data_IF_489716240632
#
_entry.id   IF_489716240632
#
_cell.length_a   1.000
_cell.length_b   1.000
_cell.length_c   1.000
_cell.angle_alpha   90.00
_cell.angle_beta   90.00
_cell.angle_gamma   90.00
#
_symmetry.space_group_name_H-M   'P 1'
#
loop_
_entity.id
_entity.type
_entity.pdbx_description
1 polymer ?
#
# COMPACT_ATOMS: atom_id res chain seq x y z
N UNK A 1 -40.73 -6.20 0.53
CA UNK A 1 -39.30 -6.16 0.49
C UNK A 1 -39.10 -6.82 2.25
N UNK A 2 -39.71 -6.12 3.24
CA UNK A 2 -39.82 -6.54 4.63
C UNK A 2 -39.99 -8.33 5.44
N UNK A 3 -41.20 -8.72 4.06
CA UNK A 3 -41.28 -9.55 3.95
C UNK A 3 -40.38 -11.16 3.98
N UNK A 4 -39.35 -10.91 2.79
CA UNK A 4 -38.42 -11.11 2.00
C UNK A 4 -37.43 -11.37 3.25
N UNK A 5 -36.69 -10.56 3.62
CA UNK A 5 -35.88 -10.54 5.04
C UNK A 5 -36.01 -11.03 6.13
N UNK A 6 -37.50 -10.96 6.77
CA UNK A 6 -37.85 -12.58 7.64
C UNK A 6 -37.86 -13.83 6.95
N UNK A 7 -38.27 -14.09 5.78
CA UNK A 7 -37.80 -15.55 5.12
C UNK A 7 -36.38 -15.72 5.10
N UNK A 8 -35.46 -14.80 4.69
CA UNK A 8 -34.26 -14.92 4.13
C UNK A 8 -33.13 -15.22 6.00
N UNK A 9 -33.46 -14.12 6.81
CA UNK A 9 -33.31 -14.68 8.43
C UNK A 9 -33.90 -16.13 9.20
N UNK A 10 -34.82 -16.41 8.58
CA UNK A 10 -35.15 -17.78 9.05
C UNK A 10 -34.82 -19.07 8.19
N UNK A 11 -33.83 -18.93 6.72
CA UNK A 11 -33.13 -19.74 6.25
C UNK A 11 -31.61 -19.34 6.48
N UNK A 12 -31.05 -18.46 7.15
CA UNK A 12 -29.91 -18.39 7.61
C UNK A 12 -29.52 -19.82 8.46
N UNK A 13 -28.09 -19.63 8.15
CA UNK A 13 -27.68 -20.70 9.01
C UNK A 13 -26.78 -20.22 9.72
N UNK A 14 -26.05 -19.68 11.05
CA UNK A 14 -24.90 -19.75 11.69
C UNK A 14 -24.18 -19.94 11.50
N UNK A 15 -22.60 -19.48 11.31
CA UNK A 15 -21.50 -19.91 10.59
C UNK A 15 -20.52 -18.99 11.76
N UNK A 16 -19.71 -19.76 11.78
CA UNK A 16 -18.46 -19.27 13.41
C UNK A 16 -17.45 -18.71 12.22
N UNK A 17 -17.48 -16.92 12.53
CA UNK A 17 -16.16 -16.63 11.53
C UNK A 17 -14.54 -16.58 12.01
N UNK A 18 -14.43 -17.20 13.15
CA UNK A 18 -13.46 -17.42 13.29
C UNK A 18 -12.90 -18.82 12.93
N UNK A 19 -13.66 -19.65 12.97
CA UNK A 19 -13.17 -21.12 11.77
C UNK A 19 -13.22 -20.94 10.62
N UNK A 20 -12.18 -21.43 10.31
CA UNK A 20 -11.46 -21.24 9.12
C UNK A 20 -11.55 -22.61 8.49
N UNK A 21 -11.87 -23.18 8.86
CA UNK A 21 -12.87 -24.78 8.22
C UNK A 21 -14.21 -24.27 7.31
N UNK A 22 -14.82 -23.32 8.23
CA UNK A 22 -16.49 -23.05 7.92
C UNK A 22 -16.12 -21.97 6.57
N UNK A 23 -15.17 -20.88 6.73
CA UNK A 23 -15.64 -20.27 5.63
C UNK A 23 -14.57 -21.10 4.50
N UNK A 24 -13.48 -21.65 4.72
CA UNK A 24 -12.81 -22.03 3.55
C UNK A 24 -13.72 -22.80 2.50
N UNK A 25 -15.20 -23.85 3.40
CA UNK A 25 -15.91 -24.46 2.57
C UNK A 25 -17.00 -23.74 1.67
N UNK A 26 -17.23 -22.05 2.35
CA UNK A 26 -18.10 -21.42 2.15
C UNK A 26 -17.58 -20.56 0.20
N UNK A 27 -15.77 -20.37 0.22
CA UNK A 27 -15.17 -19.59 -0.67
C UNK A 27 -15.11 -20.66 -1.22
N UNK A 28 -14.83 -22.24 -1.18
CA UNK A 28 -15.26 -23.00 -2.13
C UNK A 28 -15.62 -23.17 -2.79
N UNK A 29 -17.64 -23.02 -2.49
CA UNK A 29 -18.87 -23.39 -2.88
C UNK A 29 -19.09 -22.45 -3.72
N UNK A 30 -18.07 -21.15 -3.73
CA UNK A 30 -18.37 -19.80 -4.26
C UNK A 30 -17.33 -20.04 -5.82
N UNK A 31 -15.97 -20.46 -5.76
CA UNK A 31 -14.81 -20.66 -6.69
C UNK A 31 -15.39 -22.15 -7.20
N UNK A 32 -15.94 -23.33 -6.87
CA UNK A 32 -16.19 -24.39 -7.42
C UNK A 32 -16.50 -24.47 -9.15
N UNK A 33 -17.43 -23.55 -9.13
CA UNK A 33 -18.01 -23.42 -10.67
C UNK A 33 -17.53 -22.56 -11.38
N UNK A 34 -15.68 -22.22 -11.76
CA UNK A 34 -14.82 -21.48 -12.10
C UNK A 34 -13.67 -22.24 -12.67
N UNK A 35 -12.91 -21.68 -13.23
CA UNK A 35 -11.63 -22.06 -13.76
C UNK A 35 -10.74 -22.82 -12.90
N UNK A 36 -10.96 -22.63 -11.18
CA UNK A 36 -10.25 -22.65 -10.60
C UNK A 36 -9.80 -24.23 -10.03
N UNK A 37 -10.69 -25.15 -10.64
CA UNK A 37 -10.73 -26.39 -9.87
C UNK A 37 -9.24 -27.00 -9.65
N UNK A 38 -8.12 -26.44 -10.18
CA UNK A 38 -6.94 -27.01 -10.09
C UNK A 38 -6.49 -26.51 -9.69
N UNK A 39 -6.36 -24.97 -8.86
CA UNK A 39 -5.57 -24.35 -7.75
C UNK A 39 -6.47 -23.65 -6.69
N UNK A 40 -7.63 -24.20 -7.01
CA UNK A 40 -8.79 -24.34 -6.15
C UNK A 40 -8.79 -23.83 -4.51
N UNK A 41 -7.80 -24.22 -3.89
CA UNK A 41 -7.13 -24.26 -2.82
C UNK A 41 -6.60 -23.34 -2.33
N UNK A 42 -5.37 -22.89 -3.25
CA UNK A 42 -4.62 -22.21 -2.99
C UNK A 42 -5.04 -20.52 -3.27
N UNK A 43 -6.24 -20.58 -4.15
CA UNK A 43 -6.34 -19.47 -4.54
C UNK A 43 -7.47 -19.39 -3.05
N UNK A 44 -8.10 -20.20 -2.69
CA UNK A 44 -8.95 -20.10 -1.14
C UNK A 44 -8.28 -19.59 -0.27
N UNK A 45 -6.90 -19.75 -0.19
CA UNK A 45 -5.97 -19.67 1.26
C UNK A 45 -6.02 -18.34 0.99
N UNK A 46 -5.23 -17.68 -0.04
CA UNK A 46 -4.85 -16.43 -0.26
C UNK A 46 -6.02 -15.85 -0.06
N UNK A 47 -7.46 -15.56 -0.52
CA UNK A 47 -8.62 -14.73 -0.20
C UNK A 47 -9.13 -14.92 1.31
N UNK A 48 -8.70 -16.00 2.25
CA UNK A 48 -9.16 -15.91 3.09
C UNK A 48 -7.85 -15.24 4.40
N UNK A 49 -6.54 -14.80 3.87
CA UNK A 49 -5.36 -14.61 4.38
C UNK A 49 -5.62 -13.11 3.91
N UNK A 50 -5.91 -12.52 2.93
CA UNK A 50 -5.82 -11.03 2.18
C UNK A 50 -7.00 -10.86 3.44
N UNK A 51 -8.13 -11.60 3.06
CA UNK A 51 -9.41 -10.88 4.17
C UNK A 51 -9.19 -10.36 5.28
N UNK A 52 -8.34 -11.72 6.34
CA UNK A 52 -7.90 -11.37 7.58
C UNK A 52 -6.94 -10.68 7.82
N UNK A 53 -5.96 -10.47 7.31
CA UNK A 53 -4.69 -9.28 6.38
C UNK A 53 -5.58 -7.60 6.89
N UNK A 54 -6.83 -7.36 6.10
CA UNK A 54 -7.47 -6.18 5.34
C UNK A 54 -8.34 -5.94 6.85
N UNK A 55 -9.05 -6.78 7.63
CA UNK A 55 -9.79 -7.03 8.41
C UNK A 55 -9.45 -5.63 9.74
N UNK A 56 -10.15 -4.71 10.04
CA UNK A 56 -10.36 -4.05 11.00
C UNK A 56 -11.32 -4.25 11.81
N UNK A 57 -11.21 -4.06 13.28
CA UNK A 57 -12.00 -4.09 14.45
C UNK A 57 -12.30 -2.89 15.09
N UNK A 58 -13.42 -1.92 15.11
CA UNK A 58 -12.92 -1.29 15.96
C UNK A 58 -14.13 -1.48 17.12
N UNK A 59 -13.64 -1.98 17.96
CA UNK A 59 -14.75 -2.16 19.18
C UNK A 59 -15.78 -3.40 18.91
N UNK A 60 -17.50 -3.07 18.30
CA UNK A 60 -18.38 -3.95 17.98
C UNK A 60 -18.23 -4.01 16.44
N UNK A 61 -17.84 -2.73 15.77
CA UNK A 61 -17.84 -2.80 14.44
C UNK A 61 -17.12 -3.69 13.20
N UNK A 62 -16.69 -4.57 12.69
CA UNK A 62 -15.78 -5.05 11.32
C UNK A 62 -16.48 -4.68 10.51
N UNK A 63 -15.11 -3.35 10.12
CA UNK A 63 -15.62 -3.31 9.09
C UNK A 63 -13.77 -3.72 8.23
N UNK A 64 -14.43 -4.29 6.79
CA UNK A 64 -13.42 -4.75 5.81
C UNK A 64 -13.58 -4.22 4.09
N UNK A 65 -13.10 -2.95 4.33
CA UNK A 65 -12.29 -2.44 2.88
C UNK A 65 -11.49 -2.70 2.06
N UNK A 66 -11.69 -4.05 1.26
CA UNK A 66 -11.21 -4.76 0.01
C UNK A 66 -10.39 -3.42 -0.85
N UNK A 67 -11.49 -2.37 -1.05
CA UNK A 67 -10.77 -1.60 -2.31
C UNK A 67 -9.76 -0.80 -2.13
N UNK A 68 -9.42 -0.07 -0.64
CA UNK A 68 -8.24 0.98 -0.34
C UNK A 68 -7.40 -0.60 -0.11
N UNK A 69 -7.70 -0.99 0.76
CA UNK A 69 -6.46 -1.87 1.97
C UNK A 69 -5.77 -3.22 1.05
N UNK A 70 -6.84 -3.95 0.26
CA UNK A 70 -6.09 -4.89 -0.84
C UNK A 70 -6.01 -4.77 -2.21
N UNK A 71 -4.69 -4.20 -2.28
CA UNK A 71 -4.14 -3.82 -3.55
C UNK A 71 -3.44 -5.57 -4.33
N UNK A 72 -4.13 -5.62 -5.48
CA UNK A 72 -3.97 -6.70 -6.39
C UNK A 72 -2.70 -6.33 -7.54
N UNK A 73 -1.33 -7.10 -7.01
CA UNK A 73 -0.06 -6.43 -8.25
C UNK A 73 0.24 -7.88 -8.86
N UNK A 74 -0.14 -7.79 -10.03
CA UNK A 74 0.73 -8.74 -10.90
C UNK A 74 1.75 -8.71 -11.44
N UNK A 75 2.70 -9.16 -11.32
CA UNK A 75 4.09 -9.32 -11.45
C UNK A 75 3.77 -10.46 -12.87
N UNK A 76 4.43 -10.25 -13.50
CA UNK A 76 4.93 -11.23 -15.21
C UNK A 76 5.62 -12.57 -14.52
N UNK A 77 6.01 -13.66 -14.41
CA UNK A 77 6.72 -14.53 -14.85
C UNK A 77 6.23 -15.24 -13.24
N UNK A 78 7.01 -16.40 -12.80
CA UNK A 78 6.60 -17.27 -12.06
C UNK A 78 6.09 -18.54 -11.66
N UNK A 79 5.40 -19.17 -11.21
CA UNK A 79 3.98 -20.10 -11.38
C UNK A 79 3.13 -19.61 -10.14
N UNK A 80 2.20 -19.98 -10.26
CA UNK A 80 1.06 -19.50 -9.40
C UNK A 80 1.13 -19.93 -7.95
N UNK A 81 2.09 -21.21 -7.76
CA UNK A 81 1.83 -21.90 -6.28
C UNK A 81 3.50 -20.70 -5.21
N UNK A 82 4.08 -19.45 -6.32
CA UNK A 82 5.05 -18.76 -5.90
C UNK A 82 4.06 -17.45 -5.36
N UNK A 83 2.63 -17.71 -5.67
CA UNK A 83 1.83 -16.46 -5.39
C UNK A 83 1.67 -16.45 -3.77
N UNK A 84 1.67 -15.28 -3.14
CA UNK A 84 1.57 -14.82 -1.89
C UNK A 84 0.82 -13.63 -1.22
N UNK A 85 0.19 -13.72 -0.50
CA UNK A 85 -0.54 -12.41 0.52
C UNK A 85 0.71 -11.66 1.55
N UNK A 86 1.37 -10.23 0.78
CA UNK A 86 2.43 -9.85 1.41
C UNK A 86 1.40 -8.78 2.92
N UNK A 87 2.03 -8.89 3.70
CA UNK A 87 1.72 -7.84 4.97
C UNK A 87 2.27 -6.82 5.01
N UNK A 88 2.17 -5.95 4.03
CA UNK A 88 2.98 -4.59 3.74
C UNK A 88 2.27 -4.55 2.39
N UNK A 89 3.00 -3.26 2.15
CA UNK A 89 2.64 -2.39 0.59
C UNK A 89 4.16 -2.71 -0.36
N UNK A 90 3.78 -3.12 -1.33
CA UNK A 90 4.84 -3.32 -2.38
C UNK A 90 4.60 -1.79 -3.80
N UNK A 91 5.98 -1.79 -3.64
CA UNK A 91 6.78 -1.06 -4.83
C UNK A 91 7.52 -1.23 -5.88
N UNK A 92 7.18 -0.87 -7.03
CA UNK A 92 7.94 -1.04 -8.17
C UNK A 92 8.80 0.04 -8.17
N UNK A 93 9.78 0.33 -7.28
CA UNK A 93 10.26 1.84 -7.29
C UNK A 93 11.55 1.04 -6.45
N UNK A 94 13.17 1.65 -7.29
CA UNK A 94 14.29 0.99 -6.92
C UNK A 94 15.01 2.16 -6.02
N UNK A 95 16.24 1.85 -5.45
CA UNK A 95 17.12 3.23 -4.88
C UNK A 95 17.38 4.06 -6.18
N UNK A 96 17.59 5.30 -5.43
CA UNK A 96 17.63 6.48 -6.29
C UNK A 96 19.21 6.54 -6.27
N UNK A 97 20.12 6.15 -5.45
CA UNK A 97 21.57 6.45 -5.15
C UNK A 97 22.24 4.60 -5.47
N UNK A 98 23.41 4.07 -6.09
CA UNK A 98 24.11 3.20 -5.92
C UNK A 98 24.53 2.83 -4.45
N UNK A 99 25.18 3.89 -3.49
CA UNK A 99 25.81 3.62 -2.31
C UNK A 99 24.95 3.86 -1.14
N UNK A 100 23.38 3.54 -1.66
CA UNK A 100 21.91 3.89 -0.50
C UNK A 100 22.04 2.32 0.20
N UNK A 101 21.85 2.05 1.28
CA UNK A 101 21.50 0.64 2.06
C UNK A 101 20.30 0.40 1.10
N UNK A 102 21.00 -1.23 0.85
CA UNK A 102 19.26 -1.99 0.15
C UNK A 102 18.67 -2.73 1.03
N UNK A 103 19.55 -2.83 2.40
CA UNK A 103 17.97 -3.39 2.96
C UNK A 103 18.31 -2.89 4.75
N UNK A 104 17.61 -2.22 5.39
CA UNK A 104 17.79 -1.95 6.84
C UNK A 104 16.62 -2.73 7.20
N UNK A 105 16.96 -3.02 8.88
CA UNK A 105 16.14 -3.81 9.50
C UNK A 105 15.36 -2.85 10.88
N UNK A 106 13.94 -3.04 10.66
CA UNK A 106 13.59 -2.13 11.40
C UNK A 106 13.41 -0.54 10.88
N UNK A 107 12.71 -0.17 9.66
CA UNK A 107 12.73 1.19 8.59
C UNK A 107 12.18 2.10 9.42
N UNK A 108 12.81 3.03 9.84
CA UNK A 108 11.35 4.29 9.77
C UNK A 108 11.29 5.06 8.67
N UNK A 109 9.86 4.91 8.81
CA UNK A 109 9.24 5.60 7.39
C UNK A 109 8.86 6.62 7.62
N UNK A 110 9.12 7.92 6.71
CA UNK A 110 8.52 9.15 6.73
C UNK A 110 7.92 9.60 5.32
N UNK A 111 6.44 9.67 5.43
CA UNK A 111 5.95 10.37 4.63
C UNK A 111 5.62 11.44 3.79
N UNK A 112 6.01 12.36 3.02
CA UNK A 112 5.93 13.47 2.72
C UNK A 112 5.27 13.47 1.37
N UNK A 113 4.11 14.88 1.18
CA UNK A 113 3.71 15.03 0.00
C UNK A 113 4.66 16.04 -0.45
N UNK A 114 5.14 16.76 -0.41
CA UNK A 114 6.30 17.88 -0.91
C UNK A 114 7.60 17.21 -1.69
N UNK A 115 7.66 17.53 -3.07
CA UNK A 115 9.29 16.94 -3.68
C UNK A 115 10.19 17.56 -3.18
N UNK A 116 11.51 16.91 -2.90
CA UNK A 116 12.62 17.49 -2.57
C UNK A 116 13.73 18.22 -3.79
N UNK A 117 12.85 19.27 -3.88
CA UNK A 117 14.09 19.86 -5.22
C UNK A 117 13.74 21.52 -4.60
N UNK A 118 14.73 22.47 -5.93
CA UNK A 118 14.80 23.93 -5.49
C UNK A 118 12.91 24.34 -5.48
N UNK A 119 12.22 24.74 -4.77
CA UNK A 119 11.09 25.60 -5.57
C UNK A 119 11.14 26.88 -5.82
N UNK A 120 10.91 27.39 -7.04
CA UNK A 120 10.42 28.61 -7.97
C UNK A 120 9.38 29.57 -6.55
N UNK A 121 9.47 30.79 -6.17
CA UNK A 121 8.81 31.29 -5.44
C UNK A 121 7.70 31.52 -6.51
N UNK A 122 6.33 31.28 -5.15
CA UNK A 122 4.89 31.91 -6.16
C UNK A 122 4.71 33.49 -6.68
N UNK A 123 5.20 33.95 -6.34
CA UNK A 123 5.48 35.31 -6.94
C UNK A 123 6.07 35.15 -7.96
N UNK A 124 5.95 36.70 -8.99
CA UNK A 124 7.15 36.40 -10.23
C UNK A 124 8.34 37.02 -9.20
N UNK A 125 9.16 36.20 -9.24
CA UNK A 125 10.55 36.83 -9.29
C UNK A 125 11.30 36.88 -10.27
N UNK A 126 11.72 37.85 -10.71
CA UNK A 126 12.99 38.55 -12.10
C UNK A 126 14.07 38.23 -11.79
N UNK A 127 14.97 37.60 -12.27
CA UNK A 127 16.58 37.13 -11.67
C UNK A 127 17.13 37.70 -12.57
N UNK A 128 17.21 38.87 -12.69
CA UNK A 128 18.43 39.64 -13.77
C UNK A 128 19.86 39.17 -13.52
N UNK A 129 20.35 38.60 -13.92
CA UNK A 129 22.01 38.15 -14.03
C UNK A 129 22.71 38.48 -15.17
N UNK A 130 23.40 39.75 -14.33
CA UNK A 130 24.65 40.45 -15.16
C UNK A 130 25.92 40.46 -14.96
N UNK A 131 26.21 39.66 -13.86
CA UNK A 131 27.53 39.36 -13.67
C UNK A 131 27.73 37.67 -13.68
N UNK A 132 29.43 37.28 -13.72
CA UNK A 132 29.15 35.61 -13.40
C UNK A 132 29.06 35.37 -11.68
N UNK A 133 29.10 36.47 -10.90
CA UNK A 133 29.03 36.19 -9.27
C UNK A 133 27.74 35.76 -8.87
N UNK A 134 26.87 36.58 -10.09
CA UNK A 134 25.17 36.45 -9.27
C UNK A 134 24.83 35.04 -9.45
N UNK A 135 25.67 34.65 -10.89
CA UNK A 135 25.04 33.26 -11.27
C UNK A 135 25.71 31.54 -9.94
N UNK A 136 26.82 32.45 -10.03
CA UNK A 136 27.31 31.49 -8.55
C UNK A 136 26.32 31.71 -6.75
N UNK A 137 26.24 32.65 -7.01
CA UNK A 137 25.08 32.99 -5.75
C UNK A 137 23.94 32.50 -6.07
N UNK A 138 23.28 32.18 -7.07
CA UNK A 138 22.24 31.60 -7.45
C UNK A 138 22.07 29.90 -7.27
N UNK A 139 23.19 29.41 -7.71
CA UNK A 139 23.71 27.80 -7.35
C UNK A 139 23.45 27.59 -5.84
N UNK A 140 24.35 28.47 -5.37
CA UNK A 140 24.89 28.14 -3.99
C UNK A 140 23.35 28.28 -3.26
N UNK A 141 22.47 29.44 -3.41
CA UNK A 141 21.11 29.52 -2.89
C UNK A 141 20.40 28.20 -3.00
N UNK A 142 20.26 27.43 -4.42
CA UNK A 142 19.36 26.30 -4.64
C UNK A 142 20.15 25.32 -4.18
N UNK A 143 21.40 25.14 -3.47
CA UNK A 143 21.80 23.88 -3.09
C UNK A 143 21.46 24.42 -1.50
N UNK A 144 21.53 25.45 -0.91
CA UNK A 144 21.23 25.47 0.21
C UNK A 144 19.44 25.29 0.71
N UNK A 145 18.62 26.05 -0.08
CA UNK A 145 17.43 25.52 -0.22
C UNK A 145 17.15 23.92 0.09
N UNK A 146 18.23 23.09 -0.72
CA UNK A 146 17.59 21.62 -0.59
C UNK A 146 18.26 21.21 0.51
N UNK A 147 19.15 21.49 1.07
CA UNK A 147 19.84 21.54 2.32
C UNK A 147 19.29 21.73 3.54
N UNK A 148 18.34 22.34 3.45
CA UNK A 148 17.32 22.69 4.54
C UNK A 148 16.07 21.33 4.91
N UNK A 149 15.94 21.60 3.39
CA UNK A 149 14.69 20.49 3.37
C UNK A 149 15.26 19.05 4.23
N UNK A 150 16.84 18.71 3.23
CA UNK A 150 17.35 17.41 3.79
C UNK A 150 17.26 17.64 5.61
N UNK A 151 17.75 18.45 5.85
CA UNK A 151 17.56 18.91 7.91
C UNK A 151 16.84 18.71 8.27
N UNK A 152 15.43 19.03 8.39
CA UNK A 152 14.32 18.69 8.27
C UNK A 152 13.99 17.50 8.80
N UNK A 153 14.13 16.45 7.25
CA UNK A 153 13.91 14.97 7.33
C UNK A 153 14.79 14.53 8.35
N UNK A 154 16.04 14.56 8.24
CA UNK A 154 17.29 14.08 9.50
C UNK A 154 16.77 14.25 10.89
N UNK A 155 16.10 15.82 11.40
CA UNK A 155 15.46 15.53 12.68
C UNK A 155 14.77 14.76 13.15
N UNK A 156 13.81 13.87 12.47
CA UNK A 156 13.11 13.00 12.92
C UNK A 156 14.16 11.39 13.43
N UNK A 157 15.04 11.69 12.53
CA UNK A 157 16.00 10.62 12.23
C UNK A 157 15.62 9.40 11.48
N UNK A 158 15.22 9.32 10.56
CA UNK A 158 14.56 8.36 9.45
C UNK A 158 15.46 7.41 9.92
#
# INVERSE_FOLDING_TARGET
MEEILKITEELGVDIDVDSEEDIKKIVTSCIGTKFSHKWGDLIVDLAIKATRTVVRQSGKDVEIDLKRYAKVEKIPGGTIEECTVLDGVMFNKDITHGEMRRKIENPRIVLLDCPLEYKKGESMTNIEMSNEEDFKKALESEEEEVRKMCEHILRVKP
#
